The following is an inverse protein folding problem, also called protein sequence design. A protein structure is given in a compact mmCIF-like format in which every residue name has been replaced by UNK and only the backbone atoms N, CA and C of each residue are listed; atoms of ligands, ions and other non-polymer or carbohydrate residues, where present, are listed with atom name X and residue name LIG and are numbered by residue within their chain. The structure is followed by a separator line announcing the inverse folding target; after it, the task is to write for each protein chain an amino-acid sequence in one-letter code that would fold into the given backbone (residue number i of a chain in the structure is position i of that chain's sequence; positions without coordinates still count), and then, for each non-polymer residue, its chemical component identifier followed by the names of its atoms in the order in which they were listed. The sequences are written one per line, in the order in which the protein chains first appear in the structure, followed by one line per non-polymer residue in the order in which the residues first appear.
data_IF_448796177046
#
_entry.id   IF_448796177046
#
_cell.length_a   1.000
_cell.length_b   1.000
_cell.length_c   1.000
_cell.angle_alpha   90.00
_cell.angle_beta   90.00
_cell.angle_gamma   90.00
#
_symmetry.space_group_name_H-M   'P 1'
#
loop_
_entity.id
_entity.type
_entity.pdbx_description
1 polymer ?
#
# COMPACT_ATOMS: atom_id res chain seq x y z
N UNK A 1 -6.15 12.56 -37.37
CA UNK A 1 -5.29 12.51 -35.90
C UNK A 1 -6.73 13.02 -34.71
N UNK A 2 -7.11 11.43 -34.03
CA UNK A 2 -8.56 11.93 -33.45
C UNK A 2 -8.74 12.33 -31.70
N UNK A 3 -8.72 13.39 -31.11
CA UNK A 3 -9.38 14.26 -30.02
C UNK A 3 -8.53 13.59 -28.80
N UNK A 4 -7.54 12.68 -29.41
CA UNK A 4 -6.31 12.78 -27.49
C UNK A 4 -5.71 13.97 -26.82
N UNK A 5 -5.62 15.05 -27.57
CA UNK A 5 -5.10 15.88 -26.78
C UNK A 5 -5.93 16.71 -25.82
N UNK A 6 -7.48 17.30 -26.61
CA UNK A 6 -8.48 17.67 -25.79
C UNK A 6 -8.91 16.85 -24.40
N UNK A 7 -8.95 15.41 -24.55
CA UNK A 7 -8.93 13.82 -23.59
C UNK A 7 -8.01 14.25 -22.59
N UNK A 8 -6.94 14.30 -22.92
CA UNK A 8 -5.86 14.12 -22.08
C UNK A 8 -5.47 15.36 -21.48
N UNK A 9 -6.03 17.00 -22.08
CA UNK A 9 -6.36 17.59 -20.82
C UNK A 9 -7.31 17.87 -19.55
N UNK A 10 -8.40 17.35 -20.09
CA UNK A 10 -9.68 17.19 -19.29
C UNK A 10 -9.60 15.78 -18.16
N UNK A 11 -8.77 15.15 -18.56
CA UNK A 11 -8.08 13.80 -17.57
C UNK A 11 -7.00 14.65 -16.70
N UNK A 12 -6.08 15.61 -16.80
CA UNK A 12 -5.29 16.08 -15.87
C UNK A 12 -5.74 17.29 -15.35
N UNK A 13 -6.65 18.10 -15.66
CA UNK A 13 -7.04 19.14 -15.39
C UNK A 13 -8.41 18.16 -13.13
N UNK A 14 -8.64 17.40 -14.15
CA UNK A 14 -9.43 16.28 -13.30
C UNK A 14 -8.88 15.63 -12.29
N UNK A 15 -7.43 15.25 -12.35
CA UNK A 15 -6.94 14.46 -11.52
C UNK A 15 -5.77 15.48 -10.56
N UNK A 16 -5.40 17.04 -11.40
CA UNK A 16 -4.60 17.46 -10.16
C UNK A 16 -5.32 18.38 -9.77
N UNK A 17 -6.78 18.87 -10.22
CA UNK A 17 -7.76 19.92 -9.70
C UNK A 17 -7.37 21.43 -9.91
N UNK A 18 -6.41 21.69 -10.34
CA UNK A 18 -6.32 22.97 -10.50
C UNK A 18 -5.62 23.00 -12.54
N UNK A 19 -6.25 23.90 -13.53
CA UNK A 19 -6.16 24.34 -14.77
C UNK A 19 -4.51 24.69 -14.83
N UNK A 20 -3.90 25.62 -13.52
CA UNK A 20 -2.44 25.27 -13.79
C UNK A 20 -1.32 24.46 -13.34
N UNK A 21 -1.66 23.80 -12.55
CA UNK A 21 -0.94 22.65 -12.74
C UNK A 21 -1.04 21.60 -13.34
N UNK A 22 -2.47 21.53 -14.00
CA UNK A 22 -2.53 20.53 -15.21
C UNK A 22 -1.45 21.30 -16.48
N UNK A 23 -1.70 22.36 -16.61
CA UNK A 23 -0.81 22.68 -17.61
C UNK A 23 0.76 22.92 -17.39
N UNK A 24 1.31 23.10 -16.13
CA UNK A 24 2.81 22.82 -15.99
C UNK A 24 2.84 21.30 -15.90
N UNK A 25 2.22 20.22 -15.85
CA UNK A 25 2.75 18.94 -15.95
C UNK A 25 2.69 18.45 -17.03
N UNK A 26 1.74 19.21 -18.10
CA UNK A 26 1.57 19.14 -19.21
C UNK A 26 2.45 19.46 -20.67
N UNK A 27 3.15 20.67 -20.14
CA UNK A 27 4.16 21.68 -20.29
C UNK A 27 3.35 22.54 -21.70
N UNK A 28 2.42 22.90 -21.55
CA UNK A 28 1.45 23.83 -22.27
C UNK A 28 0.81 25.17 -21.81
N UNK A 29 0.37 26.32 -21.96
CA UNK A 29 0.00 27.04 -21.75
C UNK A 29 -1.65 26.83 -20.98
N UNK A 30 -1.97 27.45 -19.87
CA UNK A 30 -3.11 27.20 -18.51
C UNK A 30 -4.52 27.93 -19.54
N UNK A 31 -4.15 28.95 -20.72
CA UNK A 31 -4.93 29.77 -21.49
C UNK A 31 -5.48 28.69 -22.40
N UNK A 32 -4.74 27.73 -23.08
CA UNK A 32 -5.26 26.69 -23.94
C UNK A 32 -6.08 25.99 -23.45
N UNK A 33 -5.81 25.00 -22.13
CA UNK A 33 -6.57 24.39 -21.24
C UNK A 33 -7.68 24.96 -21.05
N UNK A 34 -7.91 26.00 -20.39
CA UNK A 34 -9.01 27.03 -20.06
C UNK A 34 -10.09 27.27 -21.28
N UNK A 35 -9.50 27.57 -22.70
CA UNK A 35 -10.39 27.78 -23.55
C UNK A 35 -10.86 26.77 -23.75
N UNK A 36 -10.62 25.53 -24.02
CA UNK A 36 -11.02 24.22 -24.32
C UNK A 36 -11.88 23.97 -23.63
N UNK A 37 -11.59 23.97 -21.85
CA UNK A 37 -13.00 23.47 -21.44
C UNK A 37 -14.11 24.22 -21.33
N UNK A 38 -13.59 25.57 -21.44
CA UNK A 38 -15.65 26.44 -21.72
C UNK A 38 -15.97 26.05 -23.16
N UNK A 39 -15.23 26.06 -24.73
CA UNK A 39 -16.28 25.58 -25.37
C UNK A 39 -17.10 24.22 -24.96
N UNK A 40 -16.23 23.28 -24.34
CA UNK A 40 -17.29 21.93 -24.39
C UNK A 40 -18.03 22.12 -23.33
N UNK A 41 -18.26 23.26 -22.14
CA UNK A 41 -18.87 23.54 -21.14
C UNK A 41 -19.99 24.01 -22.54
N UNK A 42 -19.82 25.07 -23.20
CA UNK A 42 -20.88 25.61 -24.55
C UNK A 42 -21.47 25.00 -24.74
N UNK A 43 -20.49 24.05 -25.74
CA UNK A 43 -21.13 22.93 -26.43
C UNK A 43 -22.25 21.74 -26.21
N UNK A 44 -21.82 21.56 -24.92
CA UNK A 44 -22.73 20.28 -24.22
C UNK A 44 -24.35 21.20 -23.39
N UNK A 45 -23.63 22.73 -23.15
CA UNK A 45 -24.61 23.43 -22.38
C UNK A 45 -24.82 23.18 -20.81
N UNK A 46 -23.85 22.52 -20.45
CA UNK A 46 -23.86 21.89 -18.89
C UNK A 46 -22.10 22.20 -18.31
N UNK A 47 -22.16 22.32 -17.35
CA UNK A 47 -21.10 22.55 -16.23
C UNK A 47 -20.41 21.71 -16.12
N UNK A 48 -19.10 21.56 -16.59
CA UNK A 48 -18.51 20.17 -16.09
C UNK A 48 -17.52 20.09 -15.07
N UNK A 49 -16.86 21.40 -14.23
CA UNK A 49 -16.55 21.79 -13.43
C UNK A 49 -16.88 23.11 -12.17
N UNK A 50 -17.02 22.83 -11.50
CA UNK A 50 -17.19 23.77 -10.03
C UNK A 50 -15.95 24.37 -9.75
N UNK A 51 -15.81 25.72 -9.61
CA UNK A 51 -14.85 26.87 -9.55
C UNK A 51 -14.80 27.09 -7.76
N UNK A 52 -14.02 26.42 -7.45
CA UNK A 52 -13.73 26.91 -5.80
C UNK A 52 -12.65 27.65 -5.36
N UNK A 53 -12.68 28.29 -4.53
CA UNK A 53 -11.03 29.42 -3.79
C UNK A 53 -10.08 29.16 -4.51
N UNK A 54 -9.54 27.85 -4.25
CA UNK A 54 -7.95 26.97 -4.35
C UNK A 54 -8.09 25.73 -5.85
N UNK A 55 -9.53 25.38 -5.91
CA UNK A 55 -9.84 24.10 -6.80
C UNK A 55 -10.50 24.30 -7.71
N UNK A 56 -10.60 23.09 -8.49
CA UNK A 56 -11.77 23.12 -9.15
C UNK A 56 -12.77 21.29 -9.13
N UNK A 57 -13.57 21.24 -8.82
CA UNK A 57 -14.31 20.18 -8.74
C UNK A 57 -14.84 19.76 -9.76
N UNK A 58 -15.45 18.46 -10.19
CA UNK A 58 -16.28 17.50 -11.02
C UNK A 58 -17.81 18.34 -10.31
N UNK A 59 -18.64 18.47 -11.75
CA UNK A 59 -19.95 18.30 -11.51
C UNK A 59 -20.32 16.72 -11.42
N UNK A 60 -21.64 16.63 -11.31
CA UNK A 60 -22.26 15.15 -11.71
C UNK A 60 -21.48 15.35 -13.23
N UNK A 61 -22.05 16.05 -13.81
CA UNK A 61 -22.11 15.56 -15.69
C UNK A 61 -20.54 15.63 -16.05
N UNK A 62 -19.65 16.83 -15.24
CA UNK A 62 -17.94 16.45 -15.00
C UNK A 62 -17.69 15.21 -14.79
N UNK A 63 -17.94 14.39 -14.16
CA UNK A 63 -18.03 12.94 -13.66
C UNK A 63 -18.37 12.30 -14.82
N UNK A 64 -19.79 12.14 -15.32
CA UNK A 64 -20.03 10.85 -16.24
C UNK A 64 -18.91 11.39 -17.60
N UNK A 65 -18.50 12.73 -17.61
CA UNK A 65 -17.99 13.12 -18.84
C UNK A 65 -16.53 12.67 -18.75
N UNK A 66 -15.59 12.51 -17.58
CA UNK A 66 -14.04 12.05 -17.18
C UNK A 66 -14.33 10.65 -17.05
N UNK A 67 -15.47 9.83 -16.83
CA UNK A 67 -15.35 8.75 -16.92
C UNK A 67 -15.75 7.72 -18.73
N UNK A 68 -16.01 8.90 -18.78
CA UNK A 68 -15.96 7.91 -21.04
C UNK A 68 -14.62 8.40 -21.43
N UNK A 69 -14.02 9.79 -20.93
CA UNK A 69 -13.49 10.50 -20.94
C UNK A 69 -11.53 9.41 -20.85
N UNK A 70 -11.81 8.58 -20.00
CA UNK A 70 -10.71 8.14 -19.29
C UNK A 70 -10.79 6.24 -20.27
N UNK A 71 -12.22 5.69 -20.38
CA UNK A 71 -12.56 5.09 -21.63
C UNK A 71 -11.88 4.86 -22.81
N UNK A 72 -12.52 6.15 -23.24
CA UNK A 72 -11.75 6.71 -24.71
C UNK A 72 -10.25 6.69 -24.93
N UNK A 73 -9.21 7.06 -23.72
CA UNK A 73 -7.90 7.41 -23.54
C UNK A 73 -7.49 5.52 -23.47
N UNK A 74 -8.01 4.97 -22.95
CA UNK A 74 -7.62 3.58 -22.49
C UNK A 74 -7.89 2.81 -24.39
N UNK A 75 -8.88 3.01 -24.69
CA UNK A 75 -9.10 2.16 -26.41
C UNK A 75 -8.24 2.21 -27.24
N UNK A 76 -8.43 4.16 -27.19
CA UNK A 76 -7.30 5.18 -28.02
C UNK A 76 -5.61 4.02 -28.13
N UNK A 77 -4.82 4.02 -26.89
CA UNK A 77 -4.19 3.35 -26.16
C UNK A 77 -3.92 1.88 -26.73
N UNK A 78 -5.19 0.98 -26.54
CA UNK A 78 -5.33 -0.08 -27.02
C UNK A 78 -5.21 -0.30 -28.62
N UNK A 79 -6.30 0.75 -29.69
CA UNK A 79 -5.64 0.74 -30.85
C UNK A 79 -3.98 1.33 -31.05
N UNK A 80 -3.28 2.15 -30.27
CA UNK A 80 -1.71 2.63 -30.67
C UNK A 80 -1.09 1.01 -30.32
N UNK A 81 -1.55 0.25 -29.60
CA UNK A 81 -0.64 -1.22 -29.00
C UNK A 81 -1.75 -1.87 -30.40
N UNK A 82 -2.15 -2.15 -30.69
CA UNK A 82 -2.74 -2.84 -31.98
C UNK A 82 -2.00 -2.19 -33.28
N UNK A 83 -1.41 -0.86 -33.62
CA UNK A 83 -0.99 -0.16 -34.48
C UNK A 83 0.66 -0.50 -34.57
N UNK A 84 0.78 -0.69 -32.99
CA UNK A 84 2.63 -1.06 -32.74
C UNK A 84 2.45 -2.77 -33.46
N UNK A 85 1.61 -3.56 -33.09
CA UNK A 85 1.44 -4.93 -33.33
C UNK A 85 1.48 -5.27 -34.98
N UNK A 86 0.58 -4.65 -36.03
CA UNK A 86 0.95 -4.43 -37.32
C UNK A 86 2.17 -4.07 -37.80
N UNK A 87 3.07 -3.28 -36.87
CA UNK A 87 4.14 -2.76 -37.24
C UNK A 87 5.41 -4.08 -37.06
N UNK A 88 5.08 -5.25 -36.21
CA UNK A 88 5.96 -5.85 -36.29
C UNK A 88 6.76 -5.10 -34.47
N UNK A 89 6.91 -4.16 -34.29
CA UNK A 89 7.49 -3.36 -33.21
C UNK A 89 6.54 -3.13 -32.06
N UNK A 90 7.22 -4.28 -31.09
CA UNK A 90 7.26 -4.24 -29.94
C UNK A 90 6.97 -5.28 -29.21
N UNK A 91 7.85 -6.39 -29.27
CA UNK A 91 8.10 -7.70 -27.51
C UNK A 91 8.37 -6.35 -26.93
N UNK A 92 7.31 -5.86 -25.91
CA UNK A 92 7.96 -5.32 -24.84
C UNK A 92 9.13 -6.14 -23.83
N UNK A 93 9.69 -5.26 -22.91
CA UNK A 93 10.29 -5.88 -22.04
C UNK A 93 10.61 -4.62 -20.63
N UNK A 94 9.66 -5.32 -19.22
CA UNK A 94 9.80 -4.96 -18.34
C UNK A 94 10.18 -5.74 -17.31
N UNK A 95 11.53 -5.09 -16.81
CA UNK A 95 11.90 -5.73 -15.69
C UNK A 95 11.57 -4.95 -14.03
N UNK A 96 11.43 -6.30 -13.45
CA UNK A 96 11.25 -5.75 -12.14
C UNK A 96 11.95 -6.57 -11.23
N UNK A 97 12.91 -6.07 -10.35
CA UNK A 97 13.99 -5.85 -8.87
C UNK A 97 12.67 -6.38 -7.78
N UNK A 98 12.74 -7.14 -6.81
CA UNK A 98 11.86 -7.33 -6.19
C UNK A 98 12.41 -7.87 -5.13
N UNK A 99 12.35 -7.98 -3.69
CA UNK A 99 12.32 -9.03 -2.13
C UNK A 99 11.58 -10.54 -2.35
N UNK A 100 11.78 -11.36 -2.24
CA UNK A 100 11.71 -12.59 -2.22
C UNK A 100 10.04 -12.81 -1.68
N UNK A 101 9.53 -12.40 -0.61
CA UNK A 101 8.43 -12.63 0.03
C UNK A 101 7.64 -11.49 -0.90
N UNK A 102 7.89 -10.03 -1.53
CA UNK A 102 7.24 -9.47 -2.23
C UNK A 102 6.75 -10.14 -3.78
N UNK A 103 7.66 -10.59 -4.10
CA UNK A 103 7.71 -11.43 -4.96
C UNK A 103 6.50 -12.18 -5.20
N UNK A 104 6.76 -13.08 -4.11
CA UNK A 104 5.21 -14.22 -4.39
C UNK A 104 4.35 -13.51 -3.86
N UNK A 105 4.13 -12.49 -3.35
CA UNK A 105 2.80 -11.89 -3.20
C UNK A 105 2.48 -11.25 -4.37
N UNK A 106 3.14 -10.41 -4.51
CA UNK A 106 2.57 -9.41 -5.72
C UNK A 106 2.69 -9.49 -7.44
N UNK A 107 3.82 -10.78 -7.58
CA UNK A 107 3.94 -11.07 -8.74
C UNK A 107 2.85 -11.89 -9.71
N UNK A 108 2.19 -13.07 -8.94
CA UNK A 108 1.45 -13.53 -9.64
C UNK A 108 0.10 -12.91 -9.84
N UNK A 109 -0.55 -11.71 -9.03
CA UNK A 109 -1.73 -10.99 -9.85
C UNK A 109 -0.95 -9.74 -10.43
N UNK A 110 0.22 -9.54 -10.64
CA UNK A 110 0.58 -8.94 -11.48
C UNK A 110 0.56 -9.73 -13.48
N UNK A 111 1.27 -10.77 -13.01
CA UNK A 111 1.40 -11.90 -14.56
C UNK A 111 -0.05 -12.22 -14.62
N UNK A 112 -1.16 -12.19 -13.96
CA UNK A 112 -2.36 -12.39 -14.49
C UNK A 112 -3.13 -12.01 -15.28
N UNK A 113 -2.64 -10.43 -14.67
CA UNK A 113 -3.06 -8.59 -15.55
C UNK A 113 -2.61 -8.61 -16.68
N UNK A 114 -0.90 -8.53 -16.32
CA UNK A 114 0.09 -8.78 -17.78
C UNK A 114 -0.64 -9.40 -18.90
N UNK A 115 -0.97 -10.85 -18.49
CA UNK A 115 -1.06 -11.80 -19.36
C UNK A 115 -2.59 -11.43 -20.32
N UNK A 116 -3.74 -10.86 -19.11
CA UNK A 116 -4.65 -10.28 -20.20
C UNK A 116 -4.49 -8.94 -20.70
N UNK A 117 -4.25 -8.09 -20.46
CA UNK A 117 -4.09 -7.00 -20.92
C UNK A 117 -2.40 -6.19 -21.96
N UNK A 118 -1.67 -7.02 -21.73
CA UNK A 118 -0.30 -6.80 -22.19
C UNK A 118 0.27 -8.48 -22.68
N UNK A 119 -0.43 -8.86 -23.13
CA UNK A 119 -0.28 -10.22 -23.77
C UNK A 119 1.11 -10.55 -24.36
N UNK A 120 1.96 -9.56 -25.01
CA UNK A 120 2.81 -9.76 -25.97
C UNK A 120 4.21 -8.96 -25.53
N UNK A 121 4.29 -8.48 -23.77
CA UNK A 121 5.15 -7.70 -23.29
C UNK A 121 6.06 -8.84 -22.54
N UNK A 122 6.95 -9.41 -22.65
CA UNK A 122 7.88 -10.25 -21.53
C UNK A 122 7.75 -9.53 -20.25
N UNK A 123 7.96 -10.08 -19.42
CA UNK A 123 7.69 -9.63 -17.63
C UNK A 123 9.09 -10.64 -17.51
N UNK A 124 10.27 -9.41 -16.99
CA UNK A 124 11.38 -10.37 -16.43
C UNK A 124 11.29 -10.23 -14.50
N UNK A 125 11.26 -11.02 -13.98
CA UNK A 125 11.19 -10.77 -12.58
C UNK A 125 12.30 -11.09 -11.81
N UNK A 126 12.90 -10.40 -10.66
CA UNK A 126 14.32 -10.55 -9.95
C UNK A 126 14.08 -10.91 -8.89
N UNK A 127 14.01 -11.73 -7.87
CA UNK A 127 13.95 -11.63 -6.54
C UNK A 127 15.46 -11.69 -5.75
N UNK A 128 15.72 -10.51 -5.56
CA UNK A 128 16.95 -10.09 -4.90
C UNK A 128 17.07 -9.81 -3.23
N UNK A 129 17.79 -9.53 -2.60
CA UNK A 129 18.26 -8.77 -1.11
C UNK A 129 17.98 -7.31 -1.70
N UNK A 130 17.65 -6.40 -0.43
CA UNK A 130 17.84 -5.28 -0.75
C UNK A 130 18.68 -4.29 -1.04
N UNK A 131 20.49 -4.43 -1.38
CA UNK A 131 21.10 -3.89 -1.75
C UNK A 131 21.04 -4.49 -3.22
N UNK A 132 20.49 -5.96 -3.40
CA UNK A 132 20.54 -6.31 -4.73
C UNK A 132 19.50 -5.45 -5.92
N UNK A 133 18.52 -5.51 -5.22
CA UNK A 133 17.15 -4.64 -5.80
C UNK A 133 17.91 -2.91 -6.21
N UNK A 134 18.31 -2.48 -5.26
CA UNK A 134 18.69 -0.94 -5.84
C UNK A 134 19.85 -0.82 -6.82
N UNK A 135 20.94 -1.83 -6.25
CA UNK A 135 21.76 -2.10 -7.71
C UNK A 135 21.80 -2.22 -8.79
N UNK A 136 20.52 -2.98 -9.38
CA UNK A 136 19.73 -3.52 -10.26
C UNK A 136 18.79 -2.09 -11.02
N UNK A 137 17.98 -1.68 -10.11
CA UNK A 137 17.62 -0.03 -10.93
C UNK A 137 18.96 0.50 -10.94
N UNK A 138 19.86 1.13 -10.20
CA UNK A 138 20.47 1.68 -10.65
C UNK A 138 21.36 1.52 -11.35
N UNK A 139 21.92 0.60 -11.59
CA UNK A 139 22.23 0.17 -13.26
C UNK A 139 21.49 -0.38 -14.37
N UNK A 140 20.50 -0.19 -14.40
CA UNK A 140 19.62 -0.49 -15.19
C UNK A 140 19.30 -1.85 -15.87
N UNK A 141 19.59 -2.41 -14.92
CA UNK A 141 19.28 -4.13 -14.77
C UNK A 141 17.76 -4.15 -14.60
N UNK A 142 17.06 -3.38 -13.86
CA UNK A 142 15.77 -3.27 -13.67
C UNK A 142 14.93 -2.23 -14.08
N UNK A 143 13.74 -1.75 -14.55
CA UNK A 143 13.36 -0.62 -14.76
C UNK A 143 12.68 -0.34 -13.33
N UNK A 144 11.81 -1.05 -12.58
CA UNK A 144 10.98 -0.91 -11.26
C UNK A 144 11.65 -1.68 -10.41
N UNK A 145 12.30 -1.32 -9.07
CA UNK A 145 12.62 -1.80 -7.93
C UNK A 145 11.63 -1.41 -6.73
N UNK A 146 11.31 -2.51 -5.97
CA UNK A 146 10.00 -2.95 -5.15
C UNK A 146 10.77 -3.73 -3.79
N UNK A 147 10.39 -3.05 -3.03
CA UNK A 147 11.14 -3.67 -1.81
C UNK A 147 11.01 -2.84 -0.14
N UNK A 148 11.47 -3.62 0.78
CA UNK A 148 11.22 -2.75 2.20
C UNK A 148 12.71 -2.03 2.10
N UNK A 149 12.31 -0.82 2.95
CA UNK A 149 12.86 0.07 3.57
C UNK A 149 14.25 0.53 2.31
N UNK A 150 14.10 0.09 1.24
CA UNK A 150 14.75 1.01 0.14
C UNK A 150 15.56 2.68 0.39
N UNK A 151 16.94 2.37 0.09
CA UNK A 151 17.57 4.06 0.84
C UNK A 151 16.72 4.96 -0.35
N UNK A 152 17.17 6.02 0.47
CA UNK A 152 16.72 7.35 -0.25
C UNK A 152 17.99 8.01 -0.76
N UNK A 153 18.45 7.58 -2.17
CA UNK A 153 18.76 7.86 -3.36
C UNK A 153 18.60 8.98 -4.19
N UNK A 154 19.50 9.93 -4.59
CA UNK A 154 19.06 10.63 -5.31
C UNK A 154 18.81 10.24 -6.91
N UNK A 155 19.33 9.10 -7.12
CA UNK A 155 19.60 8.51 -8.66
C UNK A 155 18.63 7.47 -8.56
N UNK A 156 17.17 7.46 -7.53
CA UNK A 156 16.15 6.30 -7.51
C UNK A 156 15.25 7.97 -7.57
N UNK A 157 13.98 7.31 -8.15
CA UNK A 157 12.67 8.08 -8.16
C UNK A 157 11.57 7.53 -7.22
N UNK A 158 11.50 7.80 -5.87
CA UNK A 158 9.90 7.31 -5.44
C UNK A 158 8.81 7.25 -6.35
N UNK A 159 8.52 6.32 -6.60
CA UNK A 159 6.78 5.80 -7.40
C UNK A 159 5.70 5.75 -6.09
N UNK A 160 6.35 4.98 -5.15
CA UNK A 160 4.97 4.48 -3.75
C UNK A 160 5.93 4.94 -2.71
N UNK A 161 5.08 5.14 -1.91
CA UNK A 161 5.77 4.44 -0.29
C UNK A 161 4.62 3.98 0.04
N UNK A 162 4.62 3.45 1.12
CA UNK A 162 3.22 2.43 2.21
C UNK A 162 4.46 2.43 3.52
N UNK A 163 3.40 2.96 4.37
CA UNK A 163 3.97 1.90 5.91
C UNK A 163 3.35 0.81 6.07
N UNK A 164 3.55 -0.53 6.28
CA UNK A 164 3.44 -1.51 6.59
C UNK A 164 3.54 -2.40 8.08
N UNK A 165 2.92 -3.17 8.39
CA UNK A 165 3.21 -3.56 9.94
C UNK A 165 3.87 -4.85 9.91
N UNK A 166 4.79 -5.30 11.01
CA UNK A 166 5.04 -6.59 10.82
C UNK A 166 4.21 -7.17 12.94
N UNK A 167 4.20 -8.30 11.81
CA UNK A 167 3.12 -9.15 13.29
C UNK A 167 3.38 -10.57 13.08
N UNK A 168 2.93 -11.07 13.68
CA UNK A 168 2.71 -12.63 14.46
C UNK A 168 2.06 -13.20 13.44
N UNK A 169 2.69 -14.19 12.73
CA UNK A 169 1.12 -14.96 11.39
C UNK A 169 1.52 -16.50 12.14
N UNK A 170 0.44 -16.90 12.18
CA UNK A 170 -0.36 -18.27 13.16
C UNK A 170 -1.49 -18.48 11.61
N UNK A 171 -1.75 -19.94 11.98
CA UNK A 171 -3.12 -20.32 11.45
C UNK A 171 -4.35 -19.77 12.07
N UNK A 172 -5.37 -19.90 11.70
CA UNK A 172 -6.73 -19.33 12.19
C UNK A 172 -6.98 -19.91 13.64
N UNK A 173 -6.58 -21.15 13.56
CA UNK A 173 -7.12 -22.27 14.94
C UNK A 173 -5.71 -21.87 15.79
N UNK A 174 -4.73 -21.26 15.56
CA UNK A 174 -3.72 -21.10 16.97
C UNK A 174 -4.22 -20.02 18.19
N UNK A 175 -3.98 -21.22 18.82
CA UNK A 175 -4.39 -19.80 20.63
C UNK A 175 -4.41 -18.55 20.28
N UNK A 176 -2.69 -17.78 20.15
CA UNK A 176 -2.78 -16.73 19.82
C UNK A 176 -3.37 -15.84 18.57
N UNK A 177 -4.28 -16.60 18.12
CA UNK A 177 -5.48 -16.38 16.79
C UNK A 177 -6.45 -15.76 17.69
N UNK A 178 -6.72 -16.32 18.90
CA UNK A 178 -8.03 -15.71 19.85
C UNK A 178 -7.90 -14.70 20.68
N UNK A 179 -8.45 -13.74 20.59
CA UNK A 179 -8.41 -12.34 21.72
C UNK A 179 -8.39 -12.74 23.05
N UNK A 180 -7.42 -12.70 23.98
CA UNK A 180 -7.35 -12.92 25.32
C UNK A 180 -8.42 -12.90 26.04
N UNK A 181 -8.88 -13.77 26.53
CA UNK A 181 -10.09 -13.82 27.07
C UNK A 181 -10.47 -12.96 28.52
N UNK A 182 -10.69 -11.86 27.81
CA UNK A 182 -11.36 -10.50 29.55
C UNK A 182 -12.09 -11.04 30.13
N UNK A 183 -11.94 -12.26 30.80
CA UNK A 183 -12.25 -12.18 32.22
C UNK A 183 -12.08 -10.69 33.16
N UNK A 184 -12.96 -9.85 33.63
CA UNK A 184 -12.54 -8.52 34.03
C UNK A 184 -11.31 -8.91 35.34
N UNK A 185 -10.45 -8.37 35.50
CA UNK A 185 -9.24 -7.97 36.29
C UNK A 185 -9.88 -7.72 37.81
N UNK A 186 -10.16 -8.69 38.77
CA UNK A 186 -10.34 -8.55 40.14
C UNK A 186 -10.04 -6.83 40.75
N UNK A 187 -11.01 -6.22 40.72
CA UNK A 187 -10.70 -4.93 41.19
C UNK A 187 -9.45 -4.78 41.93
N UNK A 188 -8.68 -3.13 42.18
CA UNK A 188 -7.44 -3.37 42.49
C UNK A 188 -7.77 -3.37 44.10
N UNK A 189 -7.33 -4.00 45.02
CA UNK A 189 -7.92 -4.36 46.27
C UNK A 189 -7.08 -2.33 47.16
N UNK A 190 -7.49 -2.25 47.22
CA UNK A 190 -6.96 -0.73 48.03
C UNK A 190 -6.47 -1.09 49.05
N UNK A 191 -5.09 -0.56 49.41
CA UNK A 191 -4.16 -0.75 50.41
C UNK A 191 -4.84 -0.30 51.58
N UNK A 192 -4.82 -1.03 52.67
CA UNK A 192 -5.51 -0.97 53.92
C UNK A 192 -4.14 0.35 55.30
N UNK A 193 -4.62 1.41 55.18
CA UNK A 193 -4.31 2.34 56.14
C UNK A 193 -3.04 2.22 56.94
N UNK A 194 -2.37 4.31 57.08
CA UNK A 194 -1.89 4.22 58.51
C UNK A 194 -1.92 5.99 57.82
N UNK A 195 -3.09 6.79 58.02
CA UNK A 195 -3.35 7.74 59.56
C UNK A 195 -2.26 8.64 59.76
N UNK A 196 -1.72 9.77 59.47
CA UNK A 196 -2.20 10.94 60.35
C UNK A 196 -2.02 12.33 60.17
N UNK A 197 -2.78 13.20 60.14
CA UNK A 197 -2.70 14.68 60.54
C UNK A 197 -1.90 15.64 59.88
N UNK A 198 -3.22 16.79 59.63
CA UNK A 198 -2.30 18.46 59.86
C UNK A 198 -2.53 19.39 58.59
N UNK A 199 -4.24 19.94 58.99
CA UNK A 199 -4.47 21.21 59.01
C UNK A 199 -4.03 21.90 57.22
N UNK A 200 -4.83 22.44 57.21
CA UNK A 200 -5.53 24.17 56.63
C UNK A 200 -4.83 25.19 55.13
N UNK A 201 -6.03 25.36 54.28
CA UNK A 201 -6.29 26.26 54.26
C UNK A 201 -6.03 26.68 52.70
N UNK A 202 -6.92 27.89 51.81
CA UNK A 202 -6.82 27.38 50.37
C UNK A 202 -6.59 29.06 49.83
N UNK A 203 -6.19 29.27 48.72
CA UNK A 203 -5.10 30.04 47.82
C UNK A 203 -5.25 30.22 46.29
N UNK A 204 -6.43 30.82 45.80
CA UNK A 204 -5.75 31.26 44.27
C UNK A 204 -5.03 30.99 43.16
N UNK A 205 -6.55 31.02 42.20
CA UNK A 205 -5.24 30.58 40.95
C UNK A 205 -5.22 32.20 40.46
N UNK A 206 -3.90 31.63 38.95
CA UNK A 206 -4.20 32.92 38.47
C UNK A 206 -3.77 32.70 37.03
N UNK A 207 -4.43 33.00 35.74
CA UNK A 207 -4.07 32.81 34.55
C UNK A 207 -2.82 33.22 34.30
N UNK A 208 -1.97 32.61 33.33
CA UNK A 208 -1.42 33.35 32.10
C UNK A 208 -1.25 32.37 30.96
N UNK A 209 -1.11 33.09 29.59
CA UNK A 209 -0.60 31.99 28.41
C UNK A 209 0.47 31.97 27.95
N UNK A 210 1.41 31.38 27.23
CA UNK A 210 0.61 32.01 25.55
C UNK A 210 1.18 30.09 25.32
N UNK A 211 0.47 29.90 24.00
CA UNK A 211 0.35 29.59 22.41
C UNK A 211 2.10 29.17 22.32
N UNK A 212 2.31 28.14 21.72
CA UNK A 212 2.54 28.04 20.23
C UNK A 212 2.62 27.24 19.62
N UNK A 213 2.53 27.00 17.73
CA UNK A 213 3.27 26.20 16.91
C UNK A 213 2.29 24.85 16.26
N UNK A 214 1.15 25.28 15.62
CA UNK A 214 1.12 24.68 14.60
C UNK A 214 0.52 23.09 14.45
N UNK A 215 -1.09 23.05 14.51
CA UNK A 215 -1.73 21.72 13.84
C UNK A 215 -1.99 22.60 12.24
N UNK A 216 -1.38 21.70 11.55
CA UNK A 216 -1.62 21.39 10.15
C UNK A 216 -1.50 20.09 9.40
N UNK A 217 -2.54 18.94 9.40
CA UNK A 217 -1.54 18.08 8.46
C UNK A 217 -2.72 16.91 8.22
N UNK A 218 -3.89 17.16 8.49
CA UNK A 218 -4.99 16.06 8.59
C UNK A 218 -6.32 16.40 7.87
N UNK A 219 -6.28 17.45 6.84
CA UNK A 219 -7.47 17.64 6.38
C UNK A 219 -7.65 16.83 4.76
N UNK A 220 -7.01 16.39 4.19
CA UNK A 220 -6.80 15.31 2.94
C UNK A 220 -7.52 14.05 2.44
N UNK A 221 -7.45 13.16 3.51
CA UNK A 221 -7.62 11.95 3.53
C UNK A 221 -9.56 11.50 3.32
N UNK A 222 -10.27 12.28 3.05
CA UNK A 222 -11.86 11.73 3.29
C UNK A 222 -12.69 11.98 2.22
N UNK A 223 -12.10 12.47 0.98
CA UNK A 223 -13.51 12.31 -0.12
C UNK A 223 -12.72 11.57 -1.37
N UNK A 224 -12.10 10.06 -1.26
CA UNK A 224 -12.57 9.33 -2.72
C UNK A 224 -13.08 7.95 -2.46
N UNK A 225 -13.74 7.35 -0.98
CA UNK A 225 -14.40 6.62 -0.88
C UNK A 225 -16.20 6.66 -0.65
N UNK A 226 -16.46 6.93 -1.95
CA UNK A 226 -17.84 6.81 -2.15
C UNK A 226 -18.18 6.55 -4.44
N UNK A 227 -18.54 5.56 -4.54
CA UNK A 227 -19.18 5.66 -5.51
C UNK A 227 -18.30 4.72 -6.81
N UNK A 228 -18.91 3.55 -7.51
CA UNK A 228 -19.92 2.68 -7.42
C UNK A 228 -19.68 1.81 -8.48
N UNK A 229 -19.94 0.26 -8.13
CA UNK A 229 -20.44 -0.62 -8.41
C UNK A 229 -19.70 -0.73 -10.11
N UNK A 230 -19.30 -2.01 -10.02
CA UNK A 230 -19.63 -2.90 -11.77
C UNK A 230 -19.48 -4.60 -11.11
N UNK A 231 -20.66 -5.15 -11.59
CA UNK A 231 -20.67 -6.79 -10.84
C UNK A 231 -20.62 -7.51 -12.56
N UNK A 232 -20.62 -9.04 -12.67
CA UNK A 232 -20.52 -9.85 -13.29
C UNK A 232 -19.60 -10.02 -14.75
N UNK A 233 -18.78 -11.03 -14.34
CA UNK A 233 -18.76 -12.11 -14.78
C UNK A 233 -18.09 -13.01 -13.77
N UNK A 234 -18.56 -13.89 -12.87
CA UNK A 234 -19.22 -15.33 -13.17
C UNK A 234 -18.10 -16.60 -13.78
N UNK A 235 -18.30 -17.63 -12.76
CA UNK A 235 -18.65 -18.64 -12.47
C UNK A 235 -17.31 -20.00 -11.92
N UNK A 236 -17.68 -19.69 -10.81
CA UNK A 236 -17.09 -21.07 -10.17
C UNK A 236 -16.78 -21.17 -8.43
N UNK A 237 -18.59 -21.42 -8.02
CA UNK A 237 -18.85 -21.68 -6.63
C UNK A 237 -18.79 -22.34 -6.04
N UNK A 238 -17.97 -23.20 -4.84
CA UNK A 238 -18.61 -23.74 -4.09
C UNK A 238 -19.32 -23.37 -3.35
N UNK A 239 -20.68 -23.22 -2.73
CA UNK A 239 -21.78 -22.29 -1.78
C UNK A 239 -21.02 -22.99 -0.86
N UNK A 240 -20.77 -21.68 0.19
CA UNK A 240 -20.76 -21.94 1.74
C UNK A 240 -19.59 -20.71 2.13
N UNK A 241 -19.80 -19.53 1.88
CA UNK A 241 -18.61 -18.79 2.50
C UNK A 241 -19.56 -17.08 2.86
N UNK A 242 -20.90 -17.46 3.49
CA UNK A 242 -21.36 -16.40 3.94
C UNK A 242 -20.45 -16.36 5.39
N UNK A 243 -19.86 -16.42 5.78
CA UNK A 243 -19.18 -15.85 7.23
C UNK A 243 -17.80 -15.79 7.38
N UNK A 244 -17.22 -14.15 7.43
CA UNK A 244 -16.16 -13.90 8.37
C UNK A 244 -15.56 -12.16 7.39
N UNK A 245 -16.61 -11.20 7.60
CA UNK A 245 -15.37 -10.27 7.63
C UNK A 245 -14.34 -10.10 8.49
N UNK A 246 -13.04 -10.63 7.95
CA UNK A 246 -11.51 -10.71 9.01
C UNK A 246 -12.15 -9.50 9.89
N UNK A 247 -12.49 -9.73 11.26
CA UNK A 247 -11.39 -8.79 12.26
C UNK A 247 -10.39 -8.33 12.22
N UNK A 248 -10.06 -6.92 12.22
CA UNK A 248 -9.10 -6.69 12.68
C UNK A 248 -7.96 -7.69 14.04
N UNK A 249 -6.99 -8.11 13.75
CA UNK A 249 -6.47 -8.82 15.08
C UNK A 249 -6.17 -8.44 15.95
N UNK A 250 -6.04 -8.87 17.23
CA UNK A 250 -5.51 -8.60 18.62
C UNK A 250 -3.62 -8.02 18.04
N UNK A 251 -3.44 -7.24 18.55
CA UNK A 251 -1.95 -6.56 18.89
C UNK A 251 -1.56 -7.64 19.66
N UNK A 252 -0.26 -8.61 19.72
CA UNK A 252 0.10 -9.09 20.71
C UNK A 252 2.02 -8.67 21.25
N UNK A 253 2.24 -8.88 21.71
CA UNK A 253 3.87 -8.59 22.29
C UNK A 253 5.05 -10.10 21.41
N UNK A 254 5.90 -9.74 21.69
CA UNK A 254 7.39 -10.85 21.43
C UNK A 254 6.96 -11.66 22.67
N UNK A 255 6.83 -11.26 23.76
CA UNK A 255 6.60 -11.96 25.22
C UNK A 255 5.58 -12.83 24.96
N UNK A 256 4.60 -12.69 24.29
CA UNK A 256 3.40 -13.38 24.23
C UNK A 256 3.83 -14.95 23.23
N UNK A 257 4.68 -14.75 22.43
CA UNK A 257 4.99 -15.56 21.03
C UNK A 257 5.69 -16.84 21.91
N UNK A 258 6.61 -16.18 23.14
CA UNK A 258 7.34 -16.94 23.04
C UNK A 258 7.20 -18.47 24.05
N UNK A 259 5.64 -18.75 24.10
CA UNK A 259 5.34 -19.76 24.56
C UNK A 259 4.92 -20.95 23.33
N UNK A 260 5.52 -20.51 22.40
CA UNK A 260 4.86 -21.79 21.24
C UNK A 260 6.33 -21.52 20.09
N UNK A 261 6.48 -22.59 19.67
CA UNK A 261 7.52 -22.87 18.40
C UNK A 261 7.26 -21.91 17.62
N UNK A 262 8.30 -21.33 17.40
CA UNK A 262 8.81 -20.11 16.46
C UNK A 262 9.46 -20.49 15.16
N UNK A 263 8.98 -20.38 14.11
CA UNK A 263 9.99 -20.32 12.76
C UNK A 263 10.58 -18.81 12.67
N UNK A 264 11.61 -18.44 12.72
CA UNK A 264 11.96 -17.50 12.78
C UNK A 264 12.60 -16.39 11.12
N UNK A 265 12.26 -15.43 10.82
CA UNK A 265 13.27 -15.10 9.21
C UNK A 265 14.68 -14.95 9.99
N UNK A 266 16.06 -15.53 9.22
CA UNK A 266 17.02 -14.91 9.18
C UNK A 266 17.60 -13.90 8.99
N UNK A 267 18.43 -12.97 9.58
CA UNK A 267 19.27 -11.65 9.04
C UNK A 267 19.34 -11.47 8.05
N UNK A 268 19.13 -12.23 6.70
CA UNK A 268 19.50 -11.84 5.16
C UNK A 268 17.78 -11.24 4.51
N UNK A 269 17.03 -11.14 5.97
CA UNK A 269 15.58 -10.68 5.63
C UNK A 269 15.35 -9.25 6.28
N UNK A 270 14.95 -8.37 5.77
CA UNK A 270 14.80 -7.14 6.49
C UNK A 270 13.81 -7.30 8.23
N UNK A 271 13.02 -8.30 7.90
CA UNK A 271 12.05 -8.86 9.18
C UNK A 271 12.86 -9.21 10.70
N UNK A 272 13.80 -10.27 9.60
CA UNK A 272 14.93 -11.23 10.71
C UNK A 272 15.71 -10.34 11.06
N UNK A 273 16.63 -9.53 10.50
CA UNK A 273 17.02 -8.12 11.50
C UNK A 273 16.57 -7.93 12.93
N UNK A 274 15.39 -7.04 12.27
CA UNK A 274 14.52 -6.07 13.07
C UNK A 274 13.98 -7.15 14.21
N UNK A 275 13.61 -8.55 14.52
CA UNK A 275 13.33 -9.08 15.21
C UNK A 275 14.45 -9.52 16.27
N UNK A 276 15.39 -9.78 15.49
CA UNK A 276 16.79 -10.30 16.20
C UNK A 276 16.93 -9.16 17.46
N UNK A 277 17.00 -7.97 16.76
CA UNK A 277 17.42 -6.48 17.52
C UNK A 277 16.42 -6.25 18.56
N UNK A 278 15.33 -6.88 18.46
CA UNK A 278 13.81 -6.54 19.36
C UNK A 278 14.02 -7.72 20.57
N UNK A 279 14.38 -8.78 20.37
CA UNK A 279 14.30 -9.86 21.09
C UNK A 279 15.39 -9.67 21.79
N UNK A 280 16.86 -9.67 21.35
CA UNK A 280 17.63 -9.07 21.99
C UNK A 280 17.51 -7.59 22.98
N UNK A 281 16.93 -6.80 22.62
CA UNK A 281 16.67 -5.33 23.29
C UNK A 281 15.73 -5.76 24.54
N UNK A 282 15.08 -7.04 24.43
CA UNK A 282 13.35 -7.38 24.91
C UNK A 282 14.53 -8.46 26.41
N UNK A 283 15.57 -9.47 25.99
CA UNK A 283 16.20 -9.92 27.01
C UNK A 283 15.48 -11.45 26.92
N UNK A 284 14.45 -11.32 25.64
CA UNK A 284 13.92 -12.72 25.41
C UNK A 284 14.85 -13.88 24.92
N UNK A 285 14.75 -14.81 25.22
CA UNK A 285 15.36 -16.30 24.87
C UNK A 285 14.26 -16.45 23.83
N UNK A 286 15.11 -16.96 22.50
CA UNK A 286 13.43 -17.53 21.50
C UNK A 286 14.20 -19.25 21.50
N UNK A 287 13.09 -19.91 21.47
CA UNK A 287 13.47 -21.17 21.32
C UNK A 287 12.69 -21.39 19.81
N UNK A 288 13.67 -21.45 19.02
CA UNK A 288 13.23 -21.50 17.38
C UNK A 288 13.65 -23.12 16.91
N UNK A 289 12.41 -23.28 16.28
CA UNK A 289 12.75 -24.92 15.67
C UNK A 289 13.56 -24.68 14.31
N UNK A 290 13.20 -23.59 13.24
CA UNK A 290 13.51 -22.97 12.26
C UNK A 290 14.13 -21.75 12.04
N UNK A 291 15.63 -21.57 11.64
CA UNK A 291 15.41 -20.35 11.56
C UNK A 291 15.81 -20.35 9.62
N UNK A 292 15.32 -19.52 9.13
CA UNK A 292 15.06 -19.16 6.96
C UNK A 292 15.00 -18.17 6.92
N UNK A 293 15.68 -18.02 5.57
CA UNK A 293 15.64 -16.80 4.18
C UNK A 293 14.10 -16.94 3.42
N UNK A 294 13.41 -18.28 3.74
CA UNK A 294 12.18 -18.44 2.78
C UNK A 294 10.91 -18.22 3.43
N UNK A 295 10.47 -16.90 2.72
CA UNK A 295 9.33 -16.20 3.42
C UNK A 295 8.05 -17.48 2.98
N UNK A 296 8.43 -18.40 1.86
CA UNK A 296 7.25 -19.38 1.48
C UNK A 296 7.39 -20.51 2.90
N UNK A 297 8.59 -20.91 3.47
CA UNK A 297 8.72 -21.56 4.71
C UNK A 297 7.60 -21.25 5.28
N UNK A 298 8.34 -19.94 5.87
CA UNK A 298 7.66 -18.96 7.22
C UNK A 298 5.83 -19.27 7.11
N UNK A 299 5.78 -19.07 6.00
CA UNK A 299 4.11 -19.33 5.94
C UNK A 299 3.99 -20.70 5.88
N UNK A 300 4.23 -21.74 5.04
CA UNK A 300 3.78 -23.11 5.28
C UNK A 300 4.35 -24.19 6.77
N UNK A 301 4.92 -23.12 7.39
CA UNK A 301 4.98 -23.51 8.84
C UNK A 301 3.85 -22.90 9.33
N UNK A 302 3.76 -21.51 9.46
CA UNK A 302 2.76 -20.83 10.26
C UNK A 302 1.26 -21.85 9.92
N UNK A 303 0.65 -22.06 8.50
CA UNK A 303 -0.66 -22.96 8.34
C UNK A 303 -0.26 -24.17 9.53
N UNK A 304 0.13 -25.15 9.67
CA UNK A 304 0.34 -26.09 10.20
C UNK A 304 -0.46 -25.86 11.46
N UNK A 305 -0.52 -25.13 12.25
CA UNK A 305 -1.43 -24.87 13.54
C UNK A 305 -0.71 -25.05 14.75
N UNK A 306 0.42 -24.89 14.89
CA UNK A 306 1.33 -25.24 16.24
C UNK A 306 2.64 -24.07 16.46
N UNK A 307 2.83 -23.20 15.11
CA UNK A 307 3.91 -22.69 15.02
C UNK A 307 3.75 -21.00 14.53
N UNK A 308 4.15 -20.30 15.33
CA UNK A 308 4.89 -18.74 15.00
C UNK A 308 5.54 -18.26 14.02
N UNK A 309 5.29 -17.94 12.94
CA UNK A 309 6.18 -17.51 12.18
C UNK A 309 5.72 -15.58 12.16
N UNK A 310 7.37 -14.71 11.76
CA UNK A 310 7.02 -13.04 12.23
C UNK A 310 7.18 -12.42 10.47
N UNK A 311 6.10 -11.99 9.50
CA UNK A 311 6.51 -11.88 8.68
C UNK A 311 5.93 -10.06 8.74
N UNK A 312 5.77 -9.49 7.62
CA UNK A 312 5.02 -8.15 6.63
C UNK A 312 3.31 -8.47 6.62
N UNK A 313 2.40 -7.61 7.26
CA UNK A 313 1.20 -7.83 6.86
C UNK A 313 1.06 -7.68 5.00
N UNK A 314 1.79 -7.22 4.33
CA UNK A 314 1.96 -6.67 3.18
C UNK A 314 2.18 -8.55 2.41
N UNK A 315 3.05 -9.45 3.25
CA UNK A 315 3.61 -10.44 2.59
C UNK A 315 2.54 -11.69 2.50
N UNK A 316 1.43 -11.45 3.96
CA UNK A 316 0.38 -12.84 4.07
C UNK A 316 -1.00 -12.24 3.45
N UNK A 317 -0.91 -11.32 2.74
CA UNK A 317 -2.59 -10.60 2.09
C UNK A 317 -3.11 -11.74 1.53
N UNK A 318 -2.56 -12.65 0.71
CA UNK A 318 -3.13 -13.67 -0.22
C UNK A 318 -3.99 -14.63 0.49
N UNK A 319 -3.09 -15.37 1.99
CA UNK A 319 -3.43 -16.30 2.73
C UNK A 319 -4.71 -16.13 3.61
N UNK A 320 -4.42 -15.05 4.36
CA UNK A 320 -5.22 -13.85 4.71
C UNK A 320 -6.37 -13.74 4.21
N UNK A 321 -6.80 -13.60 3.25
CA UNK A 321 -7.91 -13.54 2.07
C UNK A 321 -8.48 -14.60 2.31
N UNK A 322 -7.78 -15.58 2.09
CA UNK A 322 -8.46 -16.90 2.07
C UNK A 322 -8.49 -17.96 3.40
N UNK A 323 -8.60 -16.97 4.56
CA UNK A 323 -8.62 -17.69 5.57
C UNK A 323 -7.45 -18.87 6.51
N UNK A 324 -6.33 -18.64 5.64
CA UNK A 324 -5.68 -19.71 5.91
C UNK A 324 -4.55 -19.22 6.71
N UNK A 325 -4.11 -17.95 7.19
CA UNK A 325 -3.46 -17.38 8.21
C UNK A 325 -4.03 -15.87 8.56
N UNK A 326 -3.63 -16.19 10.21
CA UNK A 326 -4.19 -14.70 10.90
C UNK A 326 -2.86 -13.83 11.14
N UNK A 327 -3.04 -12.31 10.96
CA UNK A 327 -2.18 -11.57 11.17
C UNK A 327 -2.41 -10.81 12.82
N UNK A 328 -1.41 -10.87 13.28
CA UNK A 328 -1.48 -10.50 14.61
C UNK A 328 -0.01 -9.57 14.80
N UNK A 329 -0.67 -7.87 14.79
CA UNK A 329 0.45 -6.92 14.70
C UNK A 329 1.29 -6.97 15.84
N UNK A 330 2.45 -6.68 16.32
CA UNK A 330 3.28 -6.85 17.23
C UNK A 330 3.33 -4.94 17.66
N UNK A 331 3.44 -5.29 19.18
CA UNK A 331 2.98 -4.11 19.57
C UNK A 331 4.45 -3.57 20.61
N UNK A 332 5.39 -4.45 20.61
CA UNK A 332 6.30 -3.89 21.34
C UNK A 332 7.74 -3.07 20.73
N UNK A 333 7.83 -2.18 21.99
CA UNK A 333 8.84 -1.08 21.50
C UNK A 333 9.82 -0.54 20.74
N UNK A 334 10.14 -0.47 19.36
CA UNK A 334 11.46 -0.96 19.00
C UNK A 334 11.34 -1.39 17.39
N UNK A 335 10.13 -1.68 17.38
CA UNK A 335 9.91 -2.42 16.09
C UNK A 335 10.04 -1.24 14.84
N UNK A 336 10.37 -0.83 14.06
CA UNK A 336 10.56 0.47 13.74
C UNK A 336 8.89 0.22 12.31
N UNK A 337 8.10 1.01 11.93
CA UNK A 337 7.28 0.46 10.77
C UNK A 337 8.10 0.24 9.53
N UNK A 338 7.51 -0.62 9.06
CA UNK A 338 8.61 -0.77 7.91
C UNK A 338 8.07 0.08 6.66
N UNK A 339 8.88 0.27 6.13
CA UNK A 339 8.30 0.96 5.01
C UNK A 339 8.26 0.39 3.31
N UNK A 340 7.40 0.22 2.85
CA UNK A 340 7.20 -0.69 1.33
C UNK A 340 7.61 0.53 0.20
N UNK A 341 8.62 0.26 -0.04
CA UNK A 341 8.81 1.32 -1.71
C UNK A 341 8.81 0.78 -2.77
N UNK A 342 7.97 1.48 -3.56
CA UNK A 342 8.44 1.18 -5.43
C UNK A 342 9.20 2.27 -5.54
N UNK A 343 9.94 1.83 -6.86
CA UNK A 343 10.87 3.01 -7.42
C UNK A 343 11.49 2.71 -8.43
N UNK A 344 11.90 3.80 -9.32
CA UNK A 344 12.74 3.78 -10.55
C UNK A 344 14.05 4.69 -10.71
N UNK A 345 14.49 4.21 -11.75
CA UNK A 345 15.91 4.68 -12.03
C UNK A 345 15.13 6.60 -12.07
N UNK A 346 15.97 7.62 -11.32
CA UNK A 346 15.71 9.03 -11.66
C UNK A 346 16.03 9.68 -12.90
N UNK A 347 16.90 8.86 -13.96
CA UNK A 347 17.61 8.80 -14.87
C UNK A 347 16.94 8.26 -16.23
N UNK A 348 15.97 8.88 -16.45
CA UNK A 348 15.15 8.15 -17.83
C UNK A 348 13.82 8.82 -17.80
N UNK A 349 13.10 8.30 -18.55
CA UNK A 349 11.50 8.48 -18.78
C UNK A 349 11.03 6.64 -18.98
N UNK A 350 10.68 6.31 -18.13
CA UNK A 350 9.57 5.23 -18.21
C UNK A 350 9.22 5.11 -19.87
N UNK A 351 9.23 4.18 -20.36
CA UNK A 351 8.42 3.52 -21.32
C UNK A 351 6.67 3.83 -21.26
N UNK A 352 5.82 3.92 -22.03
CA UNK A 352 4.43 3.92 -21.57
C UNK A 352 3.64 2.21 -21.04
N UNK A 353 4.42 1.12 -21.51
CA UNK A 353 4.29 -0.33 -20.64
C UNK A 353 4.70 -0.44 -19.78
N UNK A 354 6.58 0.48 -19.66
CA UNK A 354 6.96 -0.01 -17.98
C UNK A 354 5.85 0.86 -17.04
N UNK A 355 5.48 2.24 -17.72
CA UNK A 355 4.78 3.13 -16.77
C UNK A 355 3.43 2.07 -16.42
N UNK A 356 2.41 1.82 -17.28
CA UNK A 356 1.39 1.12 -16.74
C UNK A 356 1.73 0.17 -15.83
N UNK A 357 3.06 -0.78 -16.04
CA UNK A 357 3.50 -2.36 -14.79
C UNK A 357 3.42 -1.47 -13.78
N UNK A 358 4.06 -0.14 -13.88
CA UNK A 358 4.27 0.72 -12.06
C UNK A 358 3.16 1.10 -11.51
N UNK A 359 1.97 1.39 -12.51
CA UNK A 359 0.64 1.94 -12.42
C UNK A 359 0.01 0.58 -11.55
N UNK A 360 -0.02 -0.54 -12.10
CA UNK A 360 -0.52 -1.60 -11.97
C UNK A 360 -0.03 -2.61 -10.21
N UNK A 361 1.48 -2.14 -10.15
CA UNK A 361 2.04 -2.53 -9.03
C UNK A 361 1.53 -1.59 -8.02
N UNK A 362 1.33 -0.29 -8.02
CA UNK A 362 0.70 0.07 -7.11
C UNK A 362 -0.19 0.32 -6.85
N UNK A 363 -1.39 -0.32 -7.70
CA UNK A 363 -2.94 -0.71 -7.19
C UNK A 363 -2.73 -1.77 -6.56
N UNK A 364 -2.02 -2.96 -7.18
CA UNK A 364 -2.08 -4.35 -6.40
C UNK A 364 -1.43 -3.35 -4.75
N UNK A 365 -0.39 -2.80 -4.78
CA UNK A 365 0.56 -2.78 -3.27
C UNK A 365 -0.68 -1.75 -2.35
N UNK A 366 -1.94 -0.56 -2.61
CA UNK A 366 -2.49 -0.59 -1.98
C UNK A 366 -3.81 -1.13 -2.03
N UNK A 367 -3.97 -1.95 -2.58
CA UNK A 367 -5.16 -3.15 -2.10
C UNK A 367 -4.34 -4.22 -0.98
N UNK A 368 -3.28 -4.58 -1.03
CA UNK A 368 -2.30 -5.18 0.20
C UNK A 368 -2.38 -4.52 1.73
N UNK A 369 -2.23 -2.97 1.36
CA UNK A 369 -2.06 -2.69 2.71
C UNK A 369 -3.39 -1.75 3.37
N UNK A 370 -4.58 -3.09 2.72
CA UNK A 370 -5.58 -2.42 3.79
C UNK A 370 -5.89 -1.13 3.44
N UNK A 371 -7.70 -0.80 3.98
CA UNK A 371 -8.40 0.48 4.11
C UNK A 371 -7.58 1.35 5.36
N UNK A 372 -6.31 1.13 5.74
CA UNK A 372 -6.25 1.39 6.70
C UNK A 372 -5.21 3.11 5.98
N UNK A 373 -4.72 2.67 4.67
CA UNK A 373 -3.57 3.71 4.03
C UNK A 373 -4.53 4.80 3.25
N UNK A 374 -5.97 4.83 4.05
CA UNK A 374 -6.33 6.61 3.45
C UNK A 374 -6.21 7.79 3.74
#
# INVERSE_FOLDING_TARGET
MLHSRLLTYLDAVARIGTIRGAAERLGIAASSINRQIIALEEAYGVRLFERLPRRLRLTVAGELLIAHVRQTLREHDRLRARFADLRGQRRGLVRVATMGGLANTLMPPLVAWMRREHPYVKLVVRALPLDGVVAAVLAGEAELGLGYQLPADQKLRLLLRLPVRIGAVVAPSHPLAQPPDRSPAPAPVPPAAALAAGDAEPGEAPEDAPKDASTDALADAREIARGSALADAMADTPEGAERGMAAEGHAVSLADCVGFPMVIPDGSITVGRLLAEAFERAGIGVDTVVETNSVELLKRAATRGGTVAFLSEAEIEVERRRGELAFLPLRDAGLPGQELRLVTRRAGVLEPTQERVADELRRLLLRAAGPAAG
#
